data_IF_693168571389
#
_entry.id   IF_693168571389
#
_cell.length_a   1.000
_cell.length_b   1.000
_cell.length_c   1.000
_cell.angle_alpha   90.00
_cell.angle_beta   90.00
_cell.angle_gamma   90.00
#
_symmetry.space_group_name_H-M   'P 1'
#
loop_
_entity.id
_entity.type
_entity.pdbx_description
1 polymer ?
#
# COMPACT_ATOMS: atom_id res chain seq x y z
N UNK A 1 -13.89 -9.11 30.04
CA UNK A 1 -14.64 -8.01 30.16
C UNK A 1 -14.88 -7.65 28.74
N UNK A 2 -16.44 -6.45 28.98
CA UNK A 2 -16.67 -6.54 27.39
C UNK A 2 -15.67 -5.09 27.24
N UNK A 3 -15.49 -4.81 25.88
CA UNK A 3 -14.59 -3.62 26.12
C UNK A 3 -14.83 -2.52 26.41
N UNK A 4 -13.57 -2.02 27.18
CA UNK A 4 -13.79 -0.43 27.28
C UNK A 4 -14.64 0.47 26.97
N UNK A 5 -14.49 0.58 25.41
CA UNK A 5 -15.16 1.45 24.26
C UNK A 5 -16.94 1.18 24.24
N UNK A 6 -17.20 0.29 25.09
CA UNK A 6 -18.53 0.14 24.92
C UNK A 6 -19.51 0.83 25.87
N UNK A 7 -20.50 1.02 25.39
CA UNK A 7 -21.55 1.97 26.26
C UNK A 7 -22.24 0.48 27.05
N UNK A 8 -22.81 1.41 28.12
CA UNK A 8 -23.57 -0.36 29.09
C UNK A 8 -25.10 -0.27 27.75
N UNK A 9 -25.06 0.32 27.16
CA UNK A 9 -26.42 -0.08 26.45
C UNK A 9 -26.04 -0.65 25.15
N UNK A 10 -24.79 -0.99 24.95
CA UNK A 10 -24.09 -1.72 23.95
C UNK A 10 -24.40 -2.81 24.50
N UNK A 11 -23.84 -3.33 25.61
CA UNK A 11 -23.17 -4.56 26.34
C UNK A 11 -24.88 -4.58 26.58
N UNK A 12 -25.71 -4.65 27.19
CA UNK A 12 -27.31 -5.11 26.90
C UNK A 12 -28.02 -5.41 25.82
N UNK A 13 -27.20 -4.21 24.95
CA UNK A 13 -27.96 -5.11 23.54
C UNK A 13 -27.52 -6.35 23.04
N UNK A 14 -25.95 -6.18 23.33
CA UNK A 14 -25.20 -8.17 22.72
C UNK A 14 -25.86 -9.09 23.92
N UNK A 15 -25.80 -8.92 25.16
CA UNK A 15 -26.43 -10.06 26.21
C UNK A 15 -28.01 -10.40 25.76
N UNK A 16 -28.88 -9.41 25.52
CA UNK A 16 -29.95 -9.66 25.12
C UNK A 16 -29.96 -10.42 23.57
N UNK A 17 -29.61 -9.89 22.85
CA UNK A 17 -28.91 -10.88 21.29
C UNK A 17 -28.48 -12.36 21.77
N UNK A 18 -27.74 -12.79 22.34
CA UNK A 18 -26.81 -13.89 22.90
C UNK A 18 -28.07 -14.24 23.72
N UNK A 19 -28.86 -14.32 24.58
CA UNK A 19 -29.94 -14.69 25.34
C UNK A 19 -31.16 -15.19 24.60
N UNK A 20 -31.47 -14.48 23.24
CA UNK A 20 -32.20 -14.74 22.31
C UNK A 20 -31.90 -15.76 21.41
N UNK A 21 -30.42 -15.85 21.30
CA UNK A 21 -30.19 -17.09 20.58
C UNK A 21 -30.11 -17.93 21.19
N UNK A 22 -29.62 -18.22 22.44
CA UNK A 22 -29.26 -19.51 23.55
C UNK A 22 -30.79 -20.06 23.72
N UNK A 23 -32.04 -19.12 23.89
CA UNK A 23 -33.81 -19.30 23.64
C UNK A 23 -34.25 -19.92 22.57
N UNK A 24 -33.15 -20.24 21.82
CA UNK A 24 -33.64 -20.89 20.32
C UNK A 24 -33.68 -22.51 20.77
N UNK A 25 -34.17 -23.58 19.98
CA UNK A 25 -33.66 -24.83 20.00
C UNK A 25 -32.29 -24.96 19.58
N UNK A 26 -31.55 -25.72 19.47
CA UNK A 26 -30.57 -26.08 18.85
C UNK A 26 -30.38 -26.22 17.14
N UNK A 27 -31.55 -26.71 16.60
CA UNK A 27 -32.25 -27.20 15.28
C UNK A 27 -32.48 -25.94 14.46
N UNK A 28 -32.92 -24.69 15.45
CA UNK A 28 -33.32 -23.63 15.14
C UNK A 28 -32.02 -22.48 15.14
N UNK A 29 -30.76 -22.14 15.96
CA UNK A 29 -30.08 -21.73 16.39
C UNK A 29 -29.43 -20.74 15.08
N UNK A 30 -29.14 -21.78 14.19
CA UNK A 30 -28.35 -21.64 12.79
C UNK A 30 -29.32 -20.74 11.60
N UNK A 31 -30.86 -20.79 11.67
CA UNK A 31 -31.71 -20.53 10.90
C UNK A 31 -31.87 -19.08 11.58
N UNK A 32 -32.12 -18.76 13.05
CA UNK A 32 -31.72 -17.79 14.14
C UNK A 32 -30.57 -16.43 13.66
N UNK A 33 -29.78 -16.78 13.05
CA UNK A 33 -28.85 -16.30 12.99
C UNK A 33 -28.52 -15.94 11.17
N UNK A 34 -29.48 -16.75 10.37
CA UNK A 34 -29.42 -16.05 9.25
C UNK A 34 -30.26 -15.45 8.94
N UNK A 35 -31.62 -15.37 10.14
CA UNK A 35 -32.60 -14.87 9.62
C UNK A 35 -32.57 -13.31 10.38
N UNK A 36 -31.82 -13.03 11.33
CA UNK A 36 -31.59 -12.35 11.87
C UNK A 36 -31.14 -11.10 10.46
N UNK A 37 -30.52 -11.21 9.79
CA UNK A 37 -30.34 -10.35 8.63
C UNK A 37 -31.04 -10.02 7.82
N UNK A 38 -32.41 -10.92 7.93
CA UNK A 38 -33.71 -10.51 7.12
C UNK A 38 -34.89 -9.80 7.53
N UNK A 39 -34.67 -9.92 8.81
CA UNK A 39 -36.11 -9.38 9.97
C UNK A 39 -36.05 -7.76 10.09
N UNK A 40 -35.07 -6.73 9.67
CA UNK A 40 -34.84 -5.70 9.94
C UNK A 40 -34.59 -5.32 11.26
N UNK A 41 -34.51 -3.37 11.52
CA UNK A 41 -33.84 -2.54 12.11
C UNK A 41 -33.75 -2.92 13.85
N UNK A 42 -34.19 -3.87 14.37
CA UNK A 42 -34.81 -4.01 15.87
C UNK A 42 -33.51 -5.01 16.35
N UNK A 43 -33.22 -5.86 15.09
CA UNK A 43 -32.04 -6.58 15.30
C UNK A 43 -30.52 -6.10 14.88
N UNK A 44 -30.39 -4.85 14.03
CA UNK A 44 -29.83 -4.14 13.25
C UNK A 44 -28.73 -4.11 13.76
N UNK A 45 -29.30 -3.01 14.87
CA UNK A 45 -27.82 -2.43 16.20
C UNK A 45 -27.25 -3.44 16.73
N UNK A 46 -28.03 -4.71 17.59
CA UNK A 46 -27.78 -5.24 18.73
C UNK A 46 -26.62 -6.64 17.77
N UNK A 47 -27.00 -6.96 16.21
CA UNK A 47 -25.93 -7.59 15.55
C UNK A 47 -24.82 -7.37 14.80
N UNK A 48 -24.72 -5.67 14.84
CA UNK A 48 -23.45 -4.57 14.22
C UNK A 48 -22.88 -4.53 15.64
N UNK A 49 -23.03 -4.18 17.06
CA UNK A 49 -22.29 -4.10 18.03
C UNK A 49 -21.66 -5.61 18.10
N UNK A 50 -22.40 -6.58 18.00
CA UNK A 50 -21.77 -8.01 17.80
C UNK A 50 -20.54 -8.49 16.93
N UNK A 51 -20.78 -7.49 14.96
CA UNK A 51 -20.06 -8.06 14.53
C UNK A 51 -18.95 -6.96 14.81
N UNK A 52 -18.98 -6.00 14.81
CA UNK A 52 -17.67 -4.75 15.44
C UNK A 52 -17.03 -5.47 16.55
N UNK A 53 -17.29 -6.00 17.88
CA UNK A 53 -16.69 -6.58 18.64
C UNK A 53 -16.00 -7.41 17.95
N UNK A 54 -16.43 -8.39 17.38
CA UNK A 54 -15.95 -9.73 16.59
C UNK A 54 -14.92 -9.11 15.98
N UNK A 55 -14.72 -8.57 15.40
CA UNK A 55 -13.95 -7.62 13.98
C UNK A 55 -12.76 -7.10 15.20
N UNK A 56 -12.85 -6.13 16.19
CA UNK A 56 -12.03 -5.33 17.10
C UNK A 56 -10.92 -6.95 17.45
N UNK A 57 -12.20 -7.53 18.21
CA UNK A 57 -11.38 -8.95 19.09
C UNK A 57 -10.16 -9.79 18.29
N UNK A 58 -11.45 -10.24 17.03
CA UNK A 58 -10.75 -10.79 15.91
C UNK A 58 -8.83 -10.44 15.28
N UNK A 59 -8.86 -9.25 15.36
CA UNK A 59 -7.49 -8.48 15.14
C UNK A 59 -6.66 -8.01 16.27
N UNK A 60 -7.10 -7.92 17.39
CA UNK A 60 -6.53 -7.96 18.52
C UNK A 60 -5.94 -9.16 18.84
N UNK A 61 -6.64 -9.96 18.63
CA UNK A 61 -6.31 -11.88 19.19
C UNK A 61 -5.58 -12.13 18.13
N UNK A 62 -5.46 -11.49 16.85
CA UNK A 62 -4.78 -12.13 15.67
C UNK A 62 -5.29 -13.58 15.24
N UNK A 63 -6.79 -14.01 15.79
CA UNK A 63 -7.17 -15.21 14.97
C UNK A 63 -6.86 -15.93 14.18
N UNK A 64 -6.72 -15.29 12.91
CA UNK A 64 -6.06 -15.81 11.61
C UNK A 64 -5.09 -16.10 11.67
N UNK A 65 -4.22 -14.94 12.40
CA UNK A 65 -2.48 -15.77 12.35
C UNK A 65 -2.56 -17.01 13.58
N UNK A 66 -3.24 -17.15 14.14
CA UNK A 66 -3.67 -18.64 15.17
C UNK A 66 -3.70 -19.50 14.67
N UNK A 67 -5.00 -19.35 13.62
CA UNK A 67 -5.36 -20.65 12.45
C UNK A 67 -3.95 -20.95 11.52
N UNK A 68 -3.38 -19.97 10.89
CA UNK A 68 -2.71 -20.19 9.94
C UNK A 68 -1.15 -20.74 11.20
N UNK A 69 -1.08 -20.56 12.01
CA UNK A 69 0.08 -21.32 12.70
C UNK A 69 -0.07 -22.40 12.96
N UNK A 70 -1.51 -22.83 13.56
CA UNK A 70 -1.83 -24.20 14.04
C UNK A 70 -1.87 -25.10 12.57
N UNK A 71 -2.54 -24.23 11.07
CA UNK A 71 -2.14 -24.98 10.23
C UNK A 71 -0.91 -25.88 9.97
N UNK A 72 -0.13 -24.69 10.09
CA UNK A 72 1.60 -25.04 9.83
C UNK A 72 1.98 -25.90 10.84
N UNK A 73 1.73 -25.74 12.56
CA UNK A 73 2.40 -26.60 13.58
C UNK A 73 1.61 -28.26 13.45
N UNK A 74 0.69 -28.48 12.64
CA UNK A 74 0.20 -29.62 12.41
C UNK A 74 0.11 -30.58 10.89
N UNK A 75 1.04 -29.61 10.28
CA UNK A 75 1.76 -29.78 8.54
C UNK A 75 0.07 -30.08 7.94
N UNK A 76 -0.97 -29.33 8.18
CA UNK A 76 -2.07 -29.23 7.33
C UNK A 76 -1.83 -28.00 6.03
N UNK A 77 -1.69 -28.56 5.08
CA UNK A 77 -0.95 -28.16 3.63
C UNK A 77 -2.35 -27.60 3.17
N UNK A 78 -2.90 -26.61 2.37
CA UNK A 78 -3.99 -26.22 1.81
C UNK A 78 -4.43 -27.41 0.81
N UNK A 79 -3.53 -27.53 0.29
CA UNK A 79 -4.01 -29.18 -0.50
C UNK A 79 -4.99 -29.77 0.26
N UNK A 80 -4.42 -30.56 1.78
CA UNK A 80 -5.00 -31.42 2.47
C UNK A 80 -6.37 -30.94 2.98
N UNK A 81 -6.66 -29.13 3.09
CA UNK A 81 -8.09 -28.70 3.40
C UNK A 81 -8.86 -28.96 2.01
N UNK A 82 -8.54 -28.70 1.00
CA UNK A 82 -9.34 -29.05 -0.25
C UNK A 82 -9.87 -30.35 -0.34
N UNK A 83 -9.26 -31.38 -0.01
CA UNK A 83 -9.52 -32.64 -0.03
C UNK A 83 -10.83 -33.16 1.08
N UNK A 84 -10.53 -32.55 2.34
CA UNK A 84 -11.74 -32.57 3.30
C UNK A 84 -13.11 -31.91 2.71
N UNK A 85 -13.17 -31.25 1.50
CA UNK A 85 -14.27 -30.70 1.22
C UNK A 85 -16.01 -32.21 1.29
N UNK A 86 -16.87 -31.94 2.17
CA UNK A 86 -17.84 -32.31 2.53
C UNK A 86 -18.53 -32.64 3.85
N UNK A 87 -17.56 -31.86 4.75
CA UNK A 87 -17.83 -32.28 6.21
C UNK A 87 -18.42 -31.07 7.20
N UNK A 88 -19.86 -31.04 6.81
CA UNK A 88 -20.78 -30.42 7.00
C UNK A 88 -21.18 -29.68 8.35
N UNK A 89 -20.86 -30.60 9.24
CA UNK A 89 -21.06 -30.53 10.76
C UNK A 89 -19.69 -29.60 11.47
N UNK A 90 -19.70 -28.93 12.50
CA UNK A 90 -18.63 -29.07 13.23
C UNK A 90 -17.99 -29.95 14.04
N UNK A 91 -18.97 -31.30 14.41
CA UNK A 91 -18.49 -32.71 14.76
C UNK A 91 -17.84 -33.48 13.64
N UNK A 92 -17.64 -33.14 12.44
CA UNK A 92 -16.88 -33.60 11.21
C UNK A 92 -15.74 -32.83 11.50
N UNK A 93 -14.47 -31.68 12.34
CA UNK A 93 -13.70 -31.09 12.78
C UNK A 93 -12.87 -32.04 13.16
N UNK A 94 -11.70 -32.47 12.75
CA UNK A 94 -10.79 -32.90 13.55
C UNK A 94 -10.51 -33.00 14.75
N UNK A 95 -10.05 -33.45 15.87
CA UNK A 95 -10.17 -33.30 17.15
C UNK A 95 -9.33 -32.25 17.18
N UNK A 96 -8.04 -32.25 16.78
CA UNK A 96 -7.73 -30.61 16.74
C UNK A 96 -7.55 -30.02 16.44
N UNK A 97 -8.95 -29.26 15.29
CA UNK A 97 -9.32 -28.08 14.79
C UNK A 97 -10.63 -27.94 16.47
N UNK A 98 -11.28 -28.36 17.23
CA UNK A 98 -12.12 -28.70 18.30
C UNK A 98 -10.94 -28.18 19.05
N UNK A 99 -9.51 -28.11 19.32
CA UNK A 99 -9.16 -27.97 20.40
C UNK A 99 -8.53 -25.95 20.31
N UNK A 100 -8.72 -26.28 18.99
CA UNK A 100 -8.15 -24.40 18.43
C UNK A 100 -9.12 -23.30 18.87
N UNK A 101 -10.53 -24.21 18.00
CA UNK A 101 -11.76 -23.30 18.65
C UNK A 101 -11.90 -23.20 20.16
N UNK A 102 -11.28 -24.33 21.34
CA UNK A 102 -12.01 -24.11 22.47
C UNK A 102 -10.39 -23.10 23.41
N UNK A 103 -9.31 -23.35 22.82
CA UNK A 103 -7.69 -22.28 23.24
C UNK A 103 -8.32 -20.92 22.30
N UNK A 104 -9.20 -20.51 20.85
CA UNK A 104 -9.43 -19.23 20.93
C UNK A 104 -10.03 -18.89 21.42
N UNK A 105 -11.23 -19.52 22.14
CA UNK A 105 -12.86 -19.25 22.87
C UNK A 105 -12.17 -18.99 24.28
N UNK A 106 -10.97 -19.41 25.07
CA UNK A 106 -10.66 -19.57 26.11
C UNK A 106 -10.02 -18.43 26.23
N UNK A 107 -9.26 -18.23 25.45
CA UNK A 107 -8.26 -16.44 25.18
C UNK A 107 -9.17 -15.25 25.31
N UNK A 108 -9.84 -15.50 24.11
CA UNK A 108 -10.93 -14.17 23.84
C UNK A 108 -11.87 -13.78 24.44
N UNK A 109 -12.94 -15.40 25.07
CA UNK A 109 -13.99 -15.36 25.80
C UNK A 109 -13.75 -15.28 27.06
N UNK A 110 -13.55 -14.42 27.99
CA UNK A 110 -13.58 -15.03 29.36
C UNK A 110 -14.44 -15.17 30.52
N UNK A 111 -14.65 -16.72 30.92
CA UNK A 111 -15.84 -17.32 31.35
C UNK A 111 -17.04 -16.56 31.66
N UNK A 112 -16.78 -15.18 32.38
CA UNK A 112 -17.94 -14.45 33.28
C UNK A 112 -19.32 -13.36 32.61
N UNK A 113 -18.46 -13.75 31.18
CA UNK A 113 -19.57 -11.93 30.96
C UNK A 113 -20.72 -12.76 29.95
N UNK A 114 -20.04 -13.70 28.80
CA UNK A 114 -20.98 -14.07 27.64
C UNK A 114 -21.69 -14.87 27.40
N UNK A 115 -22.12 -15.45 28.74
CA UNK A 115 -23.25 -16.53 28.44
C UNK A 115 -22.17 -18.02 28.10
N UNK A 116 -23.36 -19.44 28.35
CA UNK A 116 -22.52 -20.55 27.77
C UNK A 116 -21.93 -20.96 26.86
N UNK A 117 -20.65 -21.81 26.74
CA UNK A 117 -19.65 -22.03 25.55
C UNK A 117 -20.06 -22.10 24.44
N UNK A 118 -21.73 -22.65 23.98
CA UNK A 118 -22.36 -22.88 22.64
C UNK A 118 -22.49 -21.54 21.81
N UNK A 119 -22.42 -20.50 22.36
CA UNK A 119 -22.82 -19.07 21.36
C UNK A 119 -21.61 -19.08 20.40
N UNK A 120 -20.32 -19.16 21.73
CA UNK A 120 -19.15 -18.57 21.24
C UNK A 120 -18.58 -19.73 20.40
N UNK A 121 -18.80 -21.20 20.47
CA UNK A 121 -18.66 -21.86 19.79
C UNK A 121 -18.83 -21.90 18.46
N UNK A 122 -20.76 -21.60 18.11
CA UNK A 122 -21.20 -21.87 16.89
C UNK A 122 -20.13 -19.64 16.14
N UNK A 123 -19.81 -19.20 17.29
CA UNK A 123 -19.41 -17.72 16.33
C UNK A 123 -17.78 -18.20 15.73
N UNK A 124 -17.00 -19.07 16.51
CA UNK A 124 -15.88 -19.22 15.59
C UNK A 124 -15.70 -20.13 15.05
N UNK A 125 -17.00 -21.46 14.79
CA UNK A 125 -16.97 -22.41 13.70
C UNK A 125 -17.55 -21.34 12.26
N UNK A 126 -18.48 -20.72 12.88
CA UNK A 126 -18.80 -19.75 11.51
C UNK A 126 -17.80 -19.05 11.06
N UNK A 127 -17.15 -18.62 11.50
CA UNK A 127 -15.58 -17.73 11.26
C UNK A 127 -15.17 -18.44 10.78
N UNK A 128 -14.54 -19.89 11.18
CA UNK A 128 -13.73 -20.87 10.52
C UNK A 128 -14.23 -21.44 9.42
N UNK A 129 -15.71 -21.83 9.18
CA UNK A 129 -16.20 -21.91 7.83
C UNK A 129 -16.46 -20.64 6.81
N UNK A 130 -16.37 -19.31 7.33
CA UNK A 130 -15.86 -18.22 6.12
C UNK A 130 -14.63 -17.97 5.97
N UNK A 131 -13.45 -18.25 6.58
CA UNK A 131 -12.18 -18.95 6.21
C UNK A 131 -12.12 -20.15 5.20
N UNK A 132 -12.78 -20.91 5.54
CA UNK A 132 -12.97 -22.23 4.49
C UNK A 132 -13.60 -21.85 3.03
N UNK A 133 -14.47 -21.09 3.48
CA UNK A 133 -15.20 -20.41 1.76
C UNK A 133 -14.31 -19.72 0.94
N UNK A 134 -13.71 -18.52 1.86
CA UNK A 134 -13.02 -17.47 0.90
C UNK A 134 -11.66 -18.26 0.88
N UNK A 135 -10.95 -19.12 1.62
CA UNK A 135 -9.64 -19.82 0.89
C UNK A 135 -10.25 -20.72 -0.53
N UNK A 136 -11.34 -21.49 -0.41
CA UNK A 136 -12.02 -22.37 -1.18
C UNK A 136 -11.90 -21.58 -2.54
N UNK A 137 -12.61 -20.17 -2.58
CA UNK A 137 -12.82 -19.22 -3.42
C UNK A 137 -11.29 -19.61 -4.35
N UNK A 138 -10.61 -18.78 -3.46
CA UNK A 138 -9.12 -18.01 -3.75
C UNK A 138 -8.55 -19.39 -4.41
N UNK A 139 -8.67 -20.98 -3.92
CA UNK A 139 -8.03 -22.08 -4.72
C UNK A 139 -8.50 -22.10 -6.16
N UNK A 140 -10.06 -21.94 -6.16
CA UNK A 140 -10.61 -22.24 -7.77
C UNK A 140 -9.85 -20.92 -8.50
N UNK A 141 -10.14 -19.66 -7.78
CA UNK A 141 -9.30 -19.01 -8.89
C UNK A 141 -8.15 -19.31 -9.08
N UNK A 142 -7.36 -19.54 -8.36
CA UNK A 142 -6.23 -20.45 -8.31
C UNK A 142 -6.02 -21.37 -9.62
N UNK A 143 -7.09 -22.39 -9.71
CA UNK A 143 -6.66 -23.54 -10.69
C UNK A 143 -7.53 -23.07 -11.80
N UNK A 144 -8.19 -21.86 -11.93
CA UNK A 144 -8.55 -21.44 -13.28
C UNK A 144 -8.07 -20.72 -13.89
N UNK A 145 -7.13 -19.60 -12.73
CA UNK A 145 -5.86 -19.05 -13.72
C UNK A 145 -4.52 -19.69 -14.21
N UNK A 146 -4.71 -20.81 -13.73
CA UNK A 146 -3.36 -21.85 -13.89
C UNK A 146 -4.09 -22.46 -15.05
N UNK A 147 -4.90 -23.06 -14.78
CA UNK A 147 -5.64 -23.71 -16.44
C UNK A 147 -5.74 -22.25 -17.68
N UNK A 148 -5.90 -21.56 -17.38
CA UNK A 148 -5.87 -20.47 -18.31
C UNK A 148 -4.10 -20.07 -18.67
N UNK A 149 -3.73 -19.93 -18.26
CA UNK A 149 -2.14 -19.86 -18.18
C UNK A 149 -1.96 -20.82 -19.20
N UNK A 150 -2.11 -22.10 -18.64
CA UNK A 150 -1.91 -23.52 -19.57
C UNK A 150 -2.35 -23.26 -21.30
N UNK A 151 -3.22 -23.01 -21.01
CA UNK A 151 -4.08 -23.35 -22.79
C UNK A 151 -3.74 -21.92 -22.99
N UNK A 152 -3.51 -20.64 -22.61
CA UNK A 152 -2.65 -19.70 -23.61
C UNK A 152 -1.30 -20.15 -24.22
N UNK A 153 -0.72 -20.60 -23.32
CA UNK A 153 0.99 -21.51 -23.40
C UNK A 153 0.55 -22.11 -24.41
N UNK A 154 -0.51 -23.27 -24.63
CA UNK A 154 -0.30 -24.00 -25.91
C UNK A 154 -1.11 -23.34 -27.01
N UNK A 155 -1.68 -22.42 -26.66
CA UNK A 155 -2.15 -21.32 -28.45
C UNK A 155 -0.96 -21.00 -28.71
N UNK A 156 0.17 -20.64 -28.05
CA UNK A 156 1.22 -19.44 -27.94
C UNK A 156 2.10 -20.84 -29.25
N UNK A 157 2.11 -22.06 -28.64
CA UNK A 157 2.96 -23.30 -29.26
C UNK A 157 2.34 -24.04 -30.17
N UNK A 158 1.42 -23.85 -30.62
CA UNK A 158 0.67 -24.57 -32.09
C UNK A 158 0.33 -22.94 -32.94
N UNK A 159 0.78 -21.83 -32.98
CA UNK A 159 1.21 -20.70 -33.71
C UNK A 159 -0.14 -21.03 -34.18
N UNK A 160 -1.27 -20.94 -33.29
CA UNK A 160 -2.48 -20.54 -33.62
C UNK A 160 -3.28 -19.30 -33.45
N UNK A 161 -2.33 -18.06 -32.86
CA UNK A 161 -2.50 -16.80 -32.65
C UNK A 161 -1.74 -16.13 -32.76
N UNK A 162 -2.37 -14.89 -34.02
CA UNK A 162 -1.59 -13.81 -34.26
C UNK A 162 -2.38 -12.37 -33.73
N UNK A 163 -1.10 -11.29 -33.36
CA UNK A 163 -0.22 -11.19 -33.77
C UNK A 163 0.90 -11.42 -32.25
N UNK A 164 2.34 -12.24 -32.37
CA UNK A 164 2.42 -13.33 -30.95
C UNK A 164 2.49 -12.15 -29.90
N UNK A 165 2.38 -10.85 -29.92
CA UNK A 165 2.75 -9.66 -29.19
C UNK A 165 1.21 -9.74 -28.22
N UNK A 166 -0.22 -9.92 -28.87
CA UNK A 166 -1.35 -9.93 -28.70
C UNK A 166 -1.42 -11.59 -27.07
N UNK A 167 -1.20 -12.67 -27.92
CA UNK A 167 -0.85 -13.57 -26.69
C UNK A 167 0.28 -13.47 -25.60
N UNK A 168 1.72 -12.98 -25.77
CA UNK A 168 2.47 -12.68 -25.02
C UNK A 168 1.59 -11.88 -24.08
N UNK A 169 1.01 -10.51 -24.03
CA UNK A 169 0.64 -9.72 -23.26
C UNK A 169 -0.62 -10.17 -22.41
N UNK A 170 -1.64 -11.57 -22.97
CA UNK A 170 -2.41 -11.98 -22.15
C UNK A 170 -2.09 -12.55 -21.23
N UNK A 171 -0.85 -13.66 -21.24
CA UNK A 171 -0.21 -14.71 -20.78
C UNK A 171 0.51 -14.27 -19.43
N UNK A 172 1.10 -12.80 -19.80
CA UNK A 172 1.56 -11.76 -19.36
C UNK A 172 0.71 -11.59 -18.08
N UNK A 173 -0.57 -11.08 -18.48
CA UNK A 173 -1.43 -10.67 -17.09
C UNK A 173 -2.25 -11.46 -16.20
N UNK A 174 -1.97 -12.92 -17.09
CA UNK A 174 -2.86 -13.96 -16.04
C UNK A 174 -1.94 -14.69 -15.40
N UNK A 175 -0.71 -14.42 -15.37
CA UNK A 175 0.90 -14.90 -14.87
C UNK A 175 0.80 -13.35 -13.34
N UNK A 176 0.85 -12.20 -13.93
CA UNK A 176 0.58 -11.09 -13.15
C UNK A 176 -0.41 -11.25 -11.90
N UNK A 177 -1.38 -11.83 -12.36
CA UNK A 177 -3.21 -12.15 -11.31
C UNK A 177 -2.34 -13.04 -10.82
N UNK A 178 -1.87 -13.96 -10.70
CA UNK A 178 -1.61 -15.48 -10.43
C UNK A 178 -0.74 -15.31 -9.13
N UNK A 179 0.85 -14.52 -9.17
CA UNK A 179 1.53 -14.40 -8.28
C UNK A 179 1.32 -13.97 -6.80
N UNK A 180 0.02 -12.82 -6.76
CA UNK A 180 0.14 -12.62 -5.56
C UNK A 180 -1.05 -13.68 -4.67
N UNK A 181 -1.84 -14.24 -5.44
CA UNK A 181 -2.46 -15.60 -4.95
C UNK A 181 -1.66 -16.82 -4.48
N UNK A 182 -0.55 -16.84 -5.92
CA UNK A 182 0.13 -17.69 -4.68
C UNK A 182 1.47 -17.46 -4.03
N UNK A 183 1.84 -16.17 -3.72
CA UNK A 183 2.50 -15.54 -2.75
C UNK A 183 1.46 -15.91 -1.19
N UNK A 184 0.45 -15.81 -1.42
CA UNK A 184 -0.16 -15.23 0.23
C UNK A 184 -0.47 -16.78 0.52
N UNK A 185 -0.23 -17.68 -0.13
CA UNK A 185 0.18 -19.17 0.28
C UNK A 185 0.83 -19.77 -0.02
N UNK A 186 2.36 -19.52 0.04
CA UNK A 186 3.24 -19.84 -0.13
C UNK A 186 4.04 -20.91 -0.99
N UNK A 187 2.89 -20.76 -1.97
CA UNK A 187 3.46 -22.10 -2.94
C UNK A 187 5.16 -22.71 -3.08
N UNK A 188 4.85 -23.50 -3.43
CA UNK A 188 6.35 -23.57 -3.53
C UNK A 188 6.57 -23.06 -5.37
N UNK A 189 5.54 -23.64 -6.15
CA UNK A 189 5.64 -23.13 -7.72
C UNK A 189 5.51 -21.82 -7.69
N UNK A 190 5.76 -20.89 -7.01
CA UNK A 190 5.72 -19.66 -7.12
C UNK A 190 6.60 -18.98 -8.21
N UNK A 191 8.40 -19.58 -7.28
CA UNK A 191 9.61 -19.50 -7.90
C UNK A 191 9.67 -20.04 -9.63
N UNK A 192 8.87 -21.02 -9.75
CA UNK A 192 8.88 -21.68 -11.05
C UNK A 192 7.81 -20.62 -11.99
N UNK A 193 6.73 -20.11 -11.19
CA UNK A 193 6.15 -19.44 -12.20
C UNK A 193 7.11 -18.08 -12.30
N UNK A 194 8.02 -17.21 -11.45
CA UNK A 194 8.49 -16.34 -11.60
C UNK A 194 9.50 -16.35 -12.93
N UNK A 195 10.12 -17.55 -13.00
CA UNK A 195 11.16 -17.47 -14.09
C UNK A 195 10.24 -17.90 -15.28
N UNK A 196 8.99 -18.10 -15.47
CA UNK A 196 8.38 -18.69 -16.79
C UNK A 196 8.30 -16.99 -17.36
N UNK A 197 8.00 -16.12 -16.00
CA UNK A 197 7.32 -14.75 -16.33
C UNK A 197 8.86 -14.24 -16.72
N UNK A 198 10.07 -14.75 -16.08
CA UNK A 198 10.88 -13.33 -16.79
C UNK A 198 11.72 -14.16 -18.02
N UNK A 199 11.66 -15.51 -18.42
CA UNK A 199 11.70 -15.86 -19.64
C UNK A 199 10.70 -15.08 -20.91
N UNK A 200 9.21 -15.14 -20.86
CA UNK A 200 8.72 -14.81 -21.59
C UNK A 200 9.21 -13.06 -21.89
N UNK A 201 9.09 -12.29 -20.87
CA UNK A 201 10.29 -10.90 -20.74
C UNK A 201 11.11 -11.02 -21.97
N UNK A 202 12.39 -11.86 -21.39
CA UNK A 202 13.39 -11.85 -21.93
C UNK A 202 12.91 -12.15 -23.54
N UNK A 203 12.19 -13.24 -24.08
CA UNK A 203 11.63 -13.32 -25.38
C UNK A 203 10.84 -12.00 -25.98
N UNK A 204 10.70 -11.21 -25.61
CA UNK A 204 9.95 -9.89 -26.14
C UNK A 204 11.30 -8.51 -26.32
N UNK A 205 12.39 -9.11 -25.88
CA UNK A 205 13.28 -7.97 -25.73
C UNK A 205 13.69 -8.77 -27.16
N UNK A 206 14.28 -7.60 -28.43
CA UNK A 206 14.72 -7.40 -29.72
C UNK A 206 16.14 -8.20 -29.99
N UNK A 207 16.54 -9.10 -30.80
CA UNK A 207 17.31 -9.73 -31.21
C UNK A 207 18.46 -8.59 -31.52
N UNK A 208 20.07 -8.93 -30.57
CA UNK A 208 20.96 -9.22 -31.72
C UNK A 208 21.79 -10.02 -31.18
N UNK A 209 21.82 -11.23 -32.61
CA UNK A 209 23.05 -12.25 -32.91
C UNK A 209 24.46 -12.13 -32.04
N UNK A 210 24.85 -12.70 -30.97
CA UNK A 210 25.68 -13.53 -31.17
C UNK A 210 26.15 -14.46 -29.74
N UNK A 211 26.11 -15.96 -30.10
CA UNK A 211 27.12 -16.61 -28.94
C UNK A 211 26.24 -16.95 -27.29
N UNK A 212 26.27 -18.21 -27.25
CA UNK A 212 25.81 -19.25 -27.13
C UNK A 212 26.75 -20.08 -25.94
N UNK A 213 26.51 -19.42 -24.37
CA UNK A 213 26.84 -19.80 -23.35
C UNK A 213 26.58 -19.84 -22.38
N UNK A 214 26.57 -21.05 -21.58
CA UNK A 214 25.57 -21.26 -20.70
C UNK A 214 26.09 -20.47 -19.36
N UNK A 215 25.55 -19.26 -19.29
CA UNK A 215 26.35 -18.54 -17.83
C UNK A 215 25.62 -19.16 -16.81
N UNK A 216 26.14 -19.63 -15.94
CA UNK A 216 25.90 -20.16 -14.35
C UNK A 216 25.90 -18.86 -13.52
N UNK A 217 25.06 -18.54 -13.30
CA UNK A 217 24.86 -17.21 -12.41
C UNK A 217 25.25 -17.75 -11.04
N UNK A 218 26.48 -17.42 -11.41
CA UNK A 218 27.33 -17.28 -9.72
C UNK A 218 26.69 -15.14 -8.90
N UNK A 219 25.83 -15.42 -7.68
CA UNK A 219 25.13 -14.29 -7.44
C UNK A 219 25.94 -13.27 -6.44
N UNK A 220 27.30 -13.38 -6.84
CA UNK A 220 28.59 -12.74 -6.32
C UNK A 220 29.56 -11.84 -6.93
N UNK A 221 28.33 -11.75 -8.44
CA UNK A 221 29.29 -11.03 -9.42
C UNK A 221 28.09 -10.49 -10.14
N UNK A 222 28.28 -8.97 -10.16
CA UNK A 222 27.02 -7.73 -10.35
C UNK A 222 27.03 -8.53 -11.97
N UNK A 223 26.09 -7.88 -12.72
CA UNK A 223 25.94 -7.79 -14.18
C UNK A 223 26.67 -6.73 -14.64
N UNK A 224 27.01 -7.46 -16.09
CA UNK A 224 28.28 -6.19 -16.60
C UNK A 224 26.86 -5.43 -17.53
N UNK A 225 26.05 -4.85 -16.63
CA UNK A 225 25.12 -4.10 -17.70
C UNK A 225 25.41 -2.66 -17.44
N UNK A 226 26.06 -1.98 -18.61
CA UNK A 226 26.36 -1.00 -18.48
C UNK A 226 24.81 0.19 -18.12
N UNK A 227 25.08 0.58 -16.60
CA UNK A 227 23.77 1.50 -16.25
C UNK A 227 23.95 2.68 -16.53
N UNK A 228 23.47 3.11 -17.42
CA UNK A 228 23.32 4.59 -17.33
C UNK A 228 22.53 4.87 -16.52
N UNK A 229 23.24 5.71 -15.81
CA UNK A 229 22.73 6.48 -13.90
C UNK A 229 21.63 7.89 -15.15
N UNK A 230 21.19 8.27 -16.45
CA UNK A 230 20.14 8.63 -16.43
C UNK A 230 20.56 10.31 -15.97
N UNK A 231 21.70 10.60 -15.66
CA UNK A 231 22.62 11.86 -15.78
C UNK A 231 23.80 12.12 -16.13
N UNK A 232 24.03 11.44 -17.19
CA UNK A 232 25.35 11.65 -18.41
C UNK A 232 25.19 12.89 -18.84
N UNK A 233 23.69 13.41 -18.89
CA UNK A 233 23.72 14.86 -20.00
C UNK A 233 24.06 15.79 -18.71
N UNK A 234 24.40 15.54 -17.56
CA UNK A 234 24.76 16.95 -16.97
C UNK A 234 26.36 16.53 -16.24
N UNK A 235 27.40 15.45 -16.32
CA UNK A 235 28.12 14.83 -15.96
C UNK A 235 29.28 15.96 -16.05
N UNK A 236 29.29 16.61 -17.45
CA UNK A 236 30.16 17.69 -17.58
C UNK A 236 30.16 19.02 -16.69
N UNK A 237 29.28 19.30 -16.17
CA UNK A 237 28.80 20.44 -15.02
C UNK A 237 29.51 20.29 -14.61
N UNK A 238 29.84 21.59 -13.70
CA UNK A 238 30.12 21.91 -12.46
C UNK A 238 29.54 22.18 -11.52
N UNK A 239 29.15 21.80 -10.06
CA UNK A 239 28.28 22.48 -8.97
C UNK A 239 27.76 23.32 -9.17
N UNK A 240 28.55 24.58 -9.57
CA UNK A 240 28.62 25.86 -9.66
C UNK A 240 27.96 26.23 -10.81
N UNK A 241 28.14 25.62 -12.21
CA UNK A 241 27.34 25.50 -12.72
C UNK A 241 25.70 24.94 -13.35
N UNK A 242 25.38 23.90 -12.26
CA UNK A 242 24.43 23.70 -11.80
C UNK A 242 23.39 24.32 -11.08
N UNK A 243 24.25 25.50 -10.12
CA UNK A 243 23.22 26.24 -9.51
C UNK A 243 22.96 27.21 -10.23
N UNK A 244 23.78 27.47 -11.22
CA UNK A 244 23.15 28.93 -12.42
C UNK A 244 22.35 28.07 -13.14
N UNK A 245 22.38 26.59 -13.91
CA UNK A 245 21.28 26.59 -14.27
C UNK A 245 20.08 26.13 -13.89
N UNK A 246 20.21 25.85 -12.61
CA UNK A 246 18.94 25.70 -11.37
C UNK A 246 18.18 27.00 -11.15
N UNK A 247 19.31 28.62 -11.95
CA UNK A 247 18.93 29.50 -11.04
C UNK A 247 18.72 29.95 -10.03
N UNK A 248 19.44 29.54 -9.09
CA UNK A 248 18.92 29.59 -7.65
C UNK A 248 19.76 30.77 -7.23
N UNK A 249 18.86 31.53 -6.25
CA UNK A 249 19.71 33.13 -5.82
C UNK A 249 20.42 32.79 -4.68
N UNK A 250 21.90 33.40 -5.06
CA UNK A 250 23.08 33.20 -4.08
C UNK A 250 23.66 31.90 -4.20
N UNK A 251 23.44 31.16 -4.91
CA UNK A 251 23.78 30.04 -4.94
C UNK A 251 23.48 29.03 -3.78
N UNK A 252 22.06 29.30 -3.03
CA UNK A 252 21.79 28.34 -2.20
C UNK A 252 19.44 28.25 -2.81
N UNK A 253 19.27 26.91 -2.15
CA UNK A 253 18.04 26.59 -2.09
C UNK A 253 17.60 27.25 -1.55
N UNK A 254 16.33 27.84 -2.36
CA UNK A 254 15.62 28.65 -0.85
C UNK A 254 14.83 27.92 -0.16
N UNK A 255 14.16 27.89 0.89
CA UNK A 255 13.53 27.54 2.06
C UNK A 255 14.81 26.72 2.84
N UNK A 256 15.58 26.63 2.38
CA UNK A 256 16.32 25.66 3.62
C UNK A 256 16.66 26.49 4.48
N UNK A 257 17.35 25.58 5.84
CA UNK A 257 17.64 26.15 6.74
C UNK A 257 18.83 26.35 6.85
N UNK A 258 19.64 27.32 7.40
CA UNK A 258 21.31 27.75 6.90
C UNK A 258 22.06 27.17 8.10
N UNK A 259 21.57 26.44 9.51
CA UNK A 259 22.02 26.28 10.51
C UNK A 259 20.74 24.75 11.24
N UNK A 260 21.76 23.52 11.45
CA UNK A 260 20.78 22.68 12.28
C UNK A 260 20.53 23.19 13.79
N UNK A 261 21.52 24.18 14.45
CA UNK A 261 21.46 24.76 15.58
C UNK A 261 22.50 25.73 15.90
N UNK A 262 22.44 26.31 16.95
CA UNK A 262 23.21 27.46 16.79
C UNK A 262 24.51 27.01 17.25
N UNK A 263 24.96 26.14 17.64
CA UNK A 263 26.02 25.46 18.53
C UNK A 263 26.80 24.33 17.66
N UNK A 264 26.25 23.66 16.30
CA UNK A 264 26.34 22.43 15.75
C UNK A 264 26.36 22.41 14.35
N UNK A 265 27.14 22.09 13.50
CA UNK A 265 27.72 22.10 12.47
C UNK A 265 27.04 22.60 11.23
N UNK A 266 27.32 23.18 10.19
CA UNK A 266 26.50 23.27 9.15
C UNK A 266 25.79 21.69 8.27
N UNK A 267 24.25 21.45 8.21
CA UNK A 267 24.44 20.02 7.43
C UNK A 267 24.60 20.24 6.54
N UNK A 268 25.10 20.81 5.64
CA UNK A 268 24.96 21.01 3.91
C UNK A 268 26.68 20.46 3.64
N UNK A 269 27.63 20.85 4.73
CA UNK A 269 28.93 20.13 4.64
C UNK A 269 29.24 19.24 3.07
N UNK A 270 27.94 18.32 3.62
CA UNK A 270 28.05 16.59 2.79
C UNK A 270 27.29 17.02 1.60
N UNK A 271 27.04 18.24 0.80
CA UNK A 271 25.73 18.20 0.06
C UNK A 271 26.96 17.77 -1.53
N UNK A 272 26.83 16.77 -1.76
CA UNK A 272 27.44 16.48 -3.44
C UNK A 272 26.95 17.39 -4.45
N UNK A 273 27.72 17.09 -5.32
CA UNK A 273 27.27 17.80 -7.03
C UNK A 273 25.86 16.89 -7.45
N UNK A 274 26.24 15.11 -6.69
CA UNK A 274 24.52 14.29 -7.04
C UNK A 274 23.57 15.20 -6.61
N UNK A 275 23.13 15.87 -5.39
CA UNK A 275 21.80 15.97 -5.08
C UNK A 275 21.54 17.22 -6.21
N UNK A 276 22.75 18.00 -6.08
CA UNK A 276 21.80 18.98 -6.89
C UNK A 276 21.52 19.02 -8.71
N UNK A 277 22.37 17.47 -8.75
CA UNK A 277 21.92 17.22 -10.58
C UNK A 277 20.85 16.37 -10.55
N UNK A 278 20.37 15.86 -9.28
CA UNK A 278 19.34 14.94 -9.22
C UNK A 278 18.26 16.40 -9.20
N UNK A 279 18.13 17.25 -8.41
CA UNK A 279 16.84 18.45 -8.23
C UNK A 279 17.04 18.83 -9.85
N UNK A 280 18.17 19.03 -10.75
CA UNK A 280 17.73 19.49 -11.70
C UNK A 280 17.32 18.44 -12.68
N UNK A 281 17.69 17.08 -13.06
CA UNK A 281 16.70 16.24 -13.56
C UNK A 281 15.22 16.10 -13.37
N UNK A 282 15.25 15.90 -11.71
CA UNK A 282 13.47 16.13 -11.37
C UNK A 282 12.94 17.10 -11.72
N UNK A 283 13.44 18.91 -11.92
CA UNK A 283 12.92 19.78 -12.16
C UNK A 283 12.67 19.82 -13.95
N UNK A 284 13.25 19.40 -14.61
CA UNK A 284 13.56 19.16 -16.38
C UNK A 284 12.36 18.42 -16.21
N UNK A 285 12.24 16.81 -15.67
CA UNK A 285 10.95 16.05 -15.84
C UNK A 285 10.11 16.63 -15.82
N UNK A 286 9.63 17.74 -14.01
CA UNK A 286 8.74 17.88 -14.28
C UNK A 286 8.10 18.62 -14.47
N UNK A 287 8.64 20.02 -15.04
CA UNK A 287 8.93 21.11 -16.04
C UNK A 287 7.77 20.44 -17.58
N UNK A 288 8.68 18.75 -17.93
CA UNK A 288 7.53 18.48 -19.04
C UNK A 288 6.98 17.58 -18.73
N UNK A 289 6.44 17.56 -17.71
CA UNK A 289 4.81 16.83 -17.17
C UNK A 289 5.44 15.16 -16.87
N UNK A 290 6.66 14.81 -17.16
CA UNK A 290 6.99 13.55 -17.35
C UNK A 290 7.53 12.73 -15.55
N UNK A 291 6.69 12.02 -15.27
CA UNK A 291 7.03 11.04 -14.13
C UNK A 291 8.79 11.01 -13.71
N UNK A 292 9.44 10.23 -13.01
CA UNK A 292 10.87 10.23 -12.54
C UNK A 292 11.18 8.99 -11.45
N UNK A 293 11.55 8.41 -11.95
CA UNK A 293 11.84 7.17 -10.72
C UNK A 293 13.34 7.58 -10.28
N UNK A 294 13.42 7.72 -9.07
CA UNK A 294 15.03 7.85 -8.85
C UNK A 294 15.60 5.93 -7.87
N UNK A 295 16.43 5.83 -8.54
CA UNK A 295 16.94 4.16 -8.13
C UNK A 295 18.44 4.61 -7.73
N UNK A 296 18.97 5.67 -7.51
CA UNK A 296 20.05 6.38 -6.39
C UNK A 296 20.41 4.50 -5.45
N UNK A 297 21.68 4.61 -4.78
CA UNK A 297 21.67 3.38 -3.93
C UNK A 297 20.93 3.59 -2.49
N UNK A 298 20.77 2.62 -1.62
CA UNK A 298 20.16 3.37 0.12
C UNK A 298 21.62 4.30 0.85
N UNK A 299 20.94 5.60 1.29
CA UNK A 299 21.78 5.98 2.24
C UNK A 299 22.29 6.98 1.46
N UNK A 300 22.06 7.12 -0.01
CA UNK A 300 22.47 8.07 -0.70
C UNK A 300 21.65 10.31 -0.68
N UNK A 301 20.83 9.56 0.32
CA UNK A 301 19.83 10.83 1.19
C UNK A 301 18.79 11.19 0.05
N UNK A 302 17.96 10.31 -0.42
CA UNK A 302 16.91 10.33 -1.33
C UNK A 302 15.77 11.16 -0.58
N UNK A 303 15.59 11.48 0.50
CA UNK A 303 15.00 12.09 1.35
C UNK A 303 15.21 13.50 1.39
N UNK A 304 16.09 14.00 1.31
CA UNK A 304 16.73 15.42 1.17
C UNK A 304 16.50 15.87 -0.32
N UNK A 305 17.02 15.28 -1.59
CA UNK A 305 16.16 15.12 -3.02
C UNK A 305 15.03 15.21 -3.04
N UNK A 306 13.92 14.74 -2.12
CA UNK A 306 12.72 15.36 -2.75
C UNK A 306 12.20 16.41 -2.01
N UNK A 307 12.53 16.32 -0.69
CA UNK A 307 12.67 17.30 0.01
C UNK A 307 13.03 19.14 -0.57
N UNK A 308 14.28 19.25 -0.88
CA UNK A 308 14.84 20.38 -1.73
C UNK A 308 13.93 19.83 -3.59
N UNK A 309 13.56 19.43 -4.07
CA UNK A 309 12.53 19.09 -5.45
C UNK A 309 11.24 19.93 -4.78
N UNK A 310 10.34 19.97 -3.60
CA UNK A 310 9.35 20.33 -2.99
C UNK A 310 9.65 21.72 -2.73
N UNK A 311 10.83 22.44 -2.73
CA UNK A 311 11.16 23.77 -2.12
C UNK A 311 11.50 24.80 -3.39
N UNK A 312 12.04 24.24 -4.50
CA UNK A 312 12.56 24.17 -5.82
C UNK A 312 11.17 24.62 -6.81
N UNK A 313 10.06 23.21 -6.72
CA UNK A 313 8.85 23.90 -7.28
C UNK A 313 8.29 25.11 -6.51
N UNK A 314 7.89 25.78 -5.31
CA UNK A 314 7.64 26.83 -4.71
C UNK A 314 8.34 27.44 -5.62
N UNK A 315 9.43 27.67 -5.61
CA UNK A 315 10.56 29.02 -5.46
C UNK A 315 10.02 29.26 -7.31
N UNK A 316 10.02 28.50 -8.44
CA UNK A 316 9.78 28.10 -9.75
C UNK A 316 8.44 29.08 -9.58
N UNK A 317 7.24 28.36 -9.21
CA UNK A 317 6.14 28.52 -9.50
C UNK A 317 6.01 30.51 -8.74
N UNK A 318 6.65 30.27 -7.63
CA UNK A 318 6.87 31.94 -7.09
C UNK A 318 7.29 33.38 -8.42
N UNK A 319 8.48 32.59 -8.63
CA UNK A 319 9.19 33.36 -9.81
C UNK A 319 8.89 33.45 -11.08
N UNK A 320 7.38 32.02 -11.62
CA UNK A 320 6.87 32.14 -12.65
C UNK A 320 5.51 33.34 -12.24
N UNK A 321 5.35 33.25 -11.44
CA UNK A 321 4.24 34.00 -11.21
C UNK A 321 4.99 35.76 -11.15
N UNK A 322 6.03 35.53 -10.89
CA UNK A 322 6.54 37.03 -10.94
C UNK A 322 6.79 37.53 -12.07
N UNK A 323 7.70 36.51 -12.87
CA UNK A 323 8.33 37.26 -13.96
C UNK A 323 7.89 36.77 -15.76
N UNK A 324 6.50 35.72 -14.81
CA UNK A 324 6.03 35.62 -16.79
C UNK A 324 7.01 34.13 -17.32
N UNK A 325 7.83 33.97 -16.45
CA UNK A 325 8.88 32.88 -17.28
C UNK A 325 9.44 31.91 -15.96
N UNK A 326 10.23 30.76 -16.17
CA UNK A 326 11.01 29.86 -15.37
C UNK A 326 12.60 30.61 -15.21
N UNK A 327 13.74 30.37 -13.89
CA UNK A 327 14.24 30.90 -13.99
C UNK A 327 15.60 30.22 -15.15
N UNK A 328 16.33 30.71 -15.04
CA UNK A 328 17.51 30.59 -16.29
C UNK A 328 17.72 29.65 -16.98
N UNK A 329 18.32 28.41 -17.30
CA UNK A 329 17.57 27.23 -18.21
C UNK A 329 16.34 27.45 -18.65
N UNK A 330 15.35 27.23 -18.05
CA UNK A 330 13.98 26.95 -18.46
C UNK A 330 12.99 28.12 -18.34
N UNK A 331 13.94 29.36 -18.39
CA UNK A 331 13.12 30.59 -18.85
C UNK A 331 12.69 30.78 -20.37
N UNK A 332 13.32 30.41 -21.09
CA UNK A 332 12.98 30.12 -22.96
C UNK A 332 12.11 29.36 -23.32
N UNK A 333 11.58 28.37 -22.63
CA UNK A 333 10.53 27.21 -23.15
C UNK A 333 9.04 28.41 -23.27
N UNK A 334 9.56 28.46 -24.55
CA UNK A 334 8.06 29.22 -25.41
C UNK A 334 6.47 28.61 -25.21
N UNK A 335 6.52 27.74 -24.33
CA UNK A 335 5.59 27.32 -24.12
C UNK A 335 4.72 26.57 -22.86
N UNK A 336 5.42 26.75 -22.11
CA UNK A 336 5.13 26.34 -20.34
C UNK A 336 4.29 27.06 -19.61
N UNK A 337 3.50 26.48 -19.25
CA UNK A 337 2.49 26.86 -17.98
C UNK A 337 3.21 26.88 -16.92
N UNK A 338 3.10 27.97 -16.21
CA UNK A 338 3.45 27.81 -14.40
C UNK A 338 2.88 26.46 -14.17
N UNK A 339 3.70 25.90 -13.18
CA UNK A 339 3.35 24.90 -12.11
C UNK A 339 2.21 25.67 -11.25
N UNK A 340 1.52 24.30 -11.34
CA UNK A 340 0.23 24.75 -10.80
C UNK A 340 0.37 24.86 -9.24
N UNK A 341 -0.51 26.02 -8.54
CA UNK A 341 -0.78 25.98 -6.95
C UNK A 341 -0.60 25.11 -6.35
N UNK A 342 -0.74 24.20 -5.86
CA UNK A 342 -0.69 22.67 -5.25
C UNK A 342 -0.14 22.61 -4.23
N UNK A 343 -1.15 21.51 -3.53
CA UNK A 343 0.04 20.83 -2.04
C UNK A 343 1.16 19.50 -2.89
N UNK A 344 2.26 19.72 -2.15
CA UNK A 344 2.85 18.61 -2.39
C UNK A 344 2.10 17.45 -0.95
N UNK A 345 2.28 16.15 -2.05
CA UNK A 345 2.05 14.87 -0.87
C UNK A 345 3.08 13.57 -0.97
N UNK A 346 3.66 13.80 0.31
CA UNK A 346 4.66 12.67 0.53
C UNK A 346 4.27 11.29 1.28
N UNK A 347 4.29 10.70 0.43
CA UNK A 347 4.05 8.96 1.09
C UNK A 347 4.76 7.66 1.27
N UNK A 348 4.76 7.54 2.60
CA UNK A 348 5.98 6.57 3.18
C UNK A 348 5.23 5.17 4.46
N UNK A 349 6.12 4.03 4.11
CA UNK A 349 5.47 3.18 5.54
C UNK A 349 5.42 3.98 6.54
N UNK A 350 4.83 3.29 7.68
CA UNK A 350 4.59 3.94 8.75
C UNK A 350 5.24 4.23 9.75
N UNK A 351 6.05 3.22 9.80
CA UNK A 351 7.40 3.18 10.70
C UNK A 351 8.50 4.19 10.36
N UNK A 352 8.23 4.98 9.55
CA UNK A 352 9.15 5.87 8.64
C UNK A 352 8.42 7.42 8.99
N UNK A 353 7.48 7.67 10.08
CA UNK A 353 6.89 8.90 10.25
C UNK A 353 7.98 9.95 10.88
N UNK A 354 8.66 9.11 12.14
CA UNK A 354 9.83 10.13 12.93
C UNK A 354 10.66 10.57 11.97
N UNK A 355 10.97 9.32 11.40
CA UNK A 355 12.39 9.51 10.33
C UNK A 355 11.92 11.02 9.34
N UNK A 356 11.10 10.90 8.41
CA UNK A 356 10.61 12.01 7.36
C UNK A 356 9.94 13.56 8.59
N UNK A 357 9.45 13.04 9.50
CA UNK A 357 8.49 14.52 10.07
C UNK A 357 10.33 15.23 10.32
N UNK A 358 11.07 14.15 11.15
CA UNK A 358 12.49 14.50 11.73
C UNK A 358 13.25 14.98 10.68
N UNK A 359 13.71 14.69 9.94
CA UNK A 359 14.73 15.58 8.61
C UNK A 359 14.03 16.98 7.64
N UNK A 360 12.20 16.96 7.55
CA UNK A 360 11.33 17.61 7.14
C UNK A 360 11.71 18.92 7.83
N UNK A 361 11.80 18.74 9.40
CA UNK A 361 11.89 19.89 10.19
C UNK A 361 13.37 20.67 10.59
N UNK A 362 14.29 19.42 10.58
CA UNK A 362 15.69 19.65 10.34
C UNK A 362 15.81 20.58 9.01
N UNK A 363 15.75 20.49 7.81
CA UNK A 363 16.01 20.77 6.58
C UNK A 363 15.11 22.18 5.83
N UNK A 364 13.66 22.01 6.21
CA UNK A 364 13.43 23.08 6.38
C UNK A 364 13.45 24.35 7.36
N UNK A 365 13.13 25.22 6.31
CA UNK A 365 13.03 26.88 7.54
C UNK A 365 11.82 26.81 8.42
N UNK A 366 12.08 26.80 9.72
CA UNK A 366 10.87 27.15 10.11
C UNK A 366 9.73 28.08 9.93
N UNK A 367 8.60 27.71 10.04
CA UNK A 367 7.28 28.57 9.13
C UNK A 367 7.45 29.18 8.14
N UNK A 368 8.00 28.40 6.69
CA UNK A 368 7.78 28.78 5.68
C UNK A 368 6.77 27.67 4.79
N UNK A 369 6.67 26.51 5.85
CA UNK A 369 5.87 25.51 5.13
C UNK A 369 4.82 24.63 6.10
N UNK A 370 3.62 24.74 5.90
CA UNK A 370 2.66 23.84 6.97
C UNK A 370 2.81 22.28 6.33
N UNK A 371 3.65 21.76 7.41
CA UNK A 371 2.91 20.14 7.60
C UNK A 371 2.23 19.50 7.77
N UNK A 372 1.47 18.77 7.07
CA UNK A 372 -0.12 18.60 7.25
C UNK A 372 0.04 16.84 7.72
N UNK A 373 0.24 16.47 8.80
CA UNK A 373 -0.20 15.01 8.86
C UNK A 373 -1.36 14.28 8.85
N UNK A 374 -1.42 13.58 7.80
CA UNK A 374 -2.58 12.58 7.56
C UNK A 374 -2.46 11.03 7.66
N UNK A 375 -2.12 11.19 9.20
CA UNK A 375 -2.11 9.51 9.82
C UNK A 375 -2.99 9.36 10.94
N UNK A 376 -3.04 8.22 11.89
CA UNK A 376 -3.97 8.10 12.95
C UNK A 376 -4.99 6.81 12.82
N UNK A 377 -5.84 6.85 13.24
CA UNK A 377 -6.93 5.74 12.84
C UNK A 377 -7.90 6.29 12.65
N UNK A 378 -8.94 5.42 11.35
CA UNK A 378 -9.94 6.00 10.89
C UNK A 378 -10.53 7.10 11.48
N UNK A 379 -11.14 6.97 12.76
CA UNK A 379 -12.19 7.59 13.28
C UNK A 379 -11.28 9.03 13.20
N UNK A 380 -10.27 9.38 13.27
CA UNK A 380 -9.44 10.61 13.75
C UNK A 380 -9.40 11.49 11.95
N UNK A 381 -9.59 10.27 11.19
CA UNK A 381 -9.76 11.29 9.92
C UNK A 381 -11.13 11.85 8.95
N UNK A 382 -11.81 11.09 9.95
CA UNK A 382 -13.28 11.68 9.34
C UNK A 382 -13.69 13.50 9.48
N UNK A 383 -13.11 14.12 10.29
CA UNK A 383 -13.41 15.55 10.12
C UNK A 383 -12.21 16.03 9.69
N UNK A 384 -11.12 14.96 9.02
CA UNK A 384 -9.85 16.18 9.12
C UNK A 384 -9.94 16.52 7.67
N UNK A 385 -10.42 16.45 6.97
CA UNK A 385 -10.68 16.97 5.39
C UNK A 385 -12.00 18.30 5.63
N UNK A 386 -12.44 18.22 6.37
CA UNK A 386 -13.44 19.36 7.26
C UNK A 386 -12.80 20.25 7.77
N UNK A 387 -11.84 19.98 8.60
CA UNK A 387 -10.98 20.93 8.97
C UNK A 387 -9.48 20.94 8.32
N UNK A 388 -9.23 21.17 7.45
CA UNK A 388 -8.28 21.20 6.63
C UNK A 388 -8.00 22.93 6.02
N UNK A 389 -8.85 22.94 5.95
CA UNK A 389 -8.88 24.49 5.55
C UNK A 389 -8.69 25.65 6.71
N UNK A 390 -8.53 24.94 7.91
CA UNK A 390 -8.06 25.95 9.20
C UNK A 390 -6.95 25.12 9.56
N UNK A 391 -6.33 24.30 8.86
CA UNK A 391 -4.32 23.92 9.10
C UNK A 391 -4.08 24.20 8.91
N UNK A 392 -4.10 24.98 7.45
CA UNK A 392 -3.19 25.44 6.63
C UNK A 392 -3.12 27.27 6.71
N UNK A 393 -1.88 27.86 6.46
CA UNK A 393 -1.47 29.24 7.11
C UNK A 393 -1.18 30.02 5.65
N UNK A 394 -0.71 29.34 4.98
CA UNK A 394 -0.04 29.51 3.50
C UNK A 394 -0.92 29.47 2.22
N UNK A 395 -0.22 29.52 1.03
CA UNK A 395 -0.56 29.11 -0.50
C UNK A 395 -0.51 27.78 -0.53
N UNK A 396 -1.44 27.02 -1.54
CA UNK A 396 -1.25 25.46 -2.06
C UNK A 396 -0.34 24.74 -1.90
N UNK A 397 1.08 25.66 -2.85
CA UNK A 397 2.27 24.98 -2.77
C UNK A 397 3.31 25.18 -1.66
N UNK A 398 3.01 26.00 -0.66
CA UNK A 398 3.62 25.37 0.58
C UNK A 398 3.36 24.67 1.75
N UNK A 399 2.51 23.80 1.37
CA UNK A 399 1.56 22.70 1.99
C UNK A 399 1.83 21.75 1.62
N UNK A 400 2.25 20.70 2.56
CA UNK A 400 3.04 19.13 2.55
C UNK A 400 2.56 18.47 2.94
N UNK A 401 1.27 17.49 2.37
CA UNK A 401 0.88 16.82 3.46
C UNK A 401 1.62 15.36 3.63
N UNK A 402 1.70 14.74 4.93
CA UNK A 402 2.43 13.74 4.90
C UNK A 402 1.50 12.58 5.53
N UNK A 403 1.45 11.14 4.50
CA UNK A 403 0.61 10.72 4.53
C UNK A 403 1.07 9.11 4.61
N UNK A 404 0.67 7.89 5.56
CA UNK A 404 1.37 6.72 5.60
C UNK A 404 0.56 5.83 4.53
N UNK A 405 1.65 4.69 4.22
CA UNK A 405 0.56 4.00 2.76
C UNK A 405 -0.81 3.11 3.60
N UNK A 406 -0.73 3.04 4.91
CA UNK A 406 -1.66 2.75 6.12
C UNK A 406 -2.98 3.26 5.78
N UNK A 407 -2.69 4.65 5.82
CA UNK A 407 -4.07 5.43 5.69
C UNK A 407 -4.17 6.20 4.41
N UNK A 408 -3.68 5.89 3.39
CA UNK A 408 -4.22 6.22 2.18
C UNK A 408 -4.98 4.65 1.89
N UNK A 409 -4.49 3.82 1.91
CA UNK A 409 -5.01 2.10 1.78
C UNK A 409 -6.64 2.40 2.45
N UNK A 410 -6.14 2.74 3.80
CA UNK A 410 -7.97 3.02 4.68
C UNK A 410 -9.08 4.29 4.01
N UNK A 411 -8.97 5.14 3.21
CA UNK A 411 -9.01 6.13 3.08
C UNK A 411 -9.02 6.35 1.61
N UNK A 412 -8.97 5.29 0.78
CA UNK A 412 -8.59 5.54 -0.92
C UNK A 412 -9.54 6.36 -1.36
N UNK A 413 -10.92 5.72 -1.25
CA UNK A 413 -11.52 6.21 -2.17
C UNK A 413 -12.25 8.04 -1.30
N UNK A 414 -12.23 8.33 -0.52
CA UNK A 414 -11.84 9.79 0.11
C UNK A 414 -10.41 10.32 -0.83
N UNK A 415 -9.42 10.12 -0.45
CA UNK A 415 -8.29 10.31 -0.88
C UNK A 415 -7.75 11.01 -2.36
N UNK A 416 -8.84 10.37 -3.30
CA UNK A 416 -8.67 10.07 -4.59
C UNK A 416 -10.29 10.92 -5.08
N UNK A 417 -11.09 11.02 -4.49
CA UNK A 417 -12.55 11.58 -4.86
C UNK A 417 -12.02 12.67 -5.54
N UNK A 418 -12.05 12.87 -6.74
CA UNK A 418 -12.12 14.12 -7.39
C UNK A 418 -13.43 14.79 -7.76
N UNK A 419 -14.36 14.87 -7.23
CA UNK A 419 -15.78 15.20 -6.43
C UNK A 419 -15.55 15.72 -5.28
N UNK A 420 -14.77 15.40 -4.40
CA UNK A 420 -14.29 15.95 -3.31
C UNK A 420 -13.92 17.57 -3.46
N UNK A 421 -14.34 18.53 -2.47
CA UNK A 421 -13.82 20.07 -3.46
C UNK A 421 -12.77 20.19 -1.89
N UNK A 422 -12.80 19.14 -1.11
CA UNK A 422 -12.00 19.29 0.11
C UNK A 422 -10.07 18.25 -0.05
N UNK A 423 -10.57 17.70 -1.28
CA UNK A 423 -9.13 16.79 -1.12
C UNK A 423 -8.52 17.05 -2.51
N UNK A 424 -6.90 17.09 -2.51
CA UNK A 424 -6.20 17.69 -3.48
C UNK A 424 -6.59 16.63 -4.35
N UNK A 425 -6.50 17.36 -5.79
CA UNK A 425 -6.74 17.11 -6.91
C UNK A 425 -5.87 16.32 -7.32
N UNK A 426 -5.90 15.00 -6.79
CA UNK A 426 -4.69 14.01 -7.54
C UNK A 426 -4.68 13.45 -8.89
N UNK A 427 -4.20 14.77 -10.30
CA UNK A 427 -4.72 14.39 -11.18
C UNK A 427 -3.47 13.07 -11.82
N UNK A 428 -3.05 12.38 -11.09
CA UNK A 428 -2.18 11.56 -11.75
C UNK A 428 -3.07 10.06 -11.66
N UNK A 429 -3.54 9.25 -12.85
CA UNK A 429 -4.31 8.41 -12.81
C UNK A 429 -3.30 7.05 -12.87
N UNK A 430 -1.80 7.15 -12.90
CA UNK A 430 -1.23 6.30 -12.68
C UNK A 430 -0.94 6.04 -11.11
N UNK A 431 -0.90 6.49 -9.90
CA UNK A 431 -1.20 6.35 -8.25
C UNK A 431 -2.47 5.47 -7.94
N UNK A 432 -3.56 5.65 -8.84
CA UNK A 432 -4.84 5.28 -8.28
C UNK A 432 -5.03 3.94 -8.37
N UNK A 433 -3.68 3.09 -9.71
CA UNK A 433 -4.32 1.67 -9.50
C UNK A 433 -2.79 0.75 -9.26
N UNK A 434 -2.00 1.55 -8.60
CA UNK A 434 -1.28 0.77 -8.10
C UNK A 434 -0.82 0.47 -6.16
N UNK A 435 -2.11 1.47 -5.88
CA UNK A 435 -2.84 1.75 -4.40
C UNK A 435 -4.18 0.65 -4.34
N UNK A 436 -4.93 0.55 -5.49
CA UNK A 436 -6.09 -0.10 -5.32
C UNK A 436 -5.66 -1.42 -5.88
N UNK A 437 -4.69 -2.40 -6.13
CA UNK A 437 -3.86 -3.81 -6.00
C UNK A 437 -3.58 -3.49 -4.62
#
# INVERSE_FOLDING_TARGET
MAPETWSNNTVKQVKAFIDTYEMKNPKDQGQFMCKAKALGDSYTNRREGWHKFVKITKKQVKVDNMVDRMLDDHGITLDSLVEQRGMGAISDLLPSQLDVISMAHTITFSEDIFGPQSFVHWTFAATWERYRSELWRDMRWFEELKEKCKMSMEEIKSGKMSPMLVALKKVLKDITDLIPIMTQYKAVEVAKVQGILQQLISDMSPNSEDDNEQVKLDFDVAPDIEWRTSTEEYEHLTLEQVVVVLGLPDGHIPFLNKKEDPDSCDPWLKEGKHQHISMLKMMHSALNGKPMLLMDEAGVGKSLQAIMFAMLRVYYHKYYKQYNKFPRAFGNQKYMKNLEDTFTIIIFPSNLVNQWTGEIKQYLKHSEFDLIPYMGPQGSREMFWVELQAQYKHDACHCIFLMTHTAIKANLEVCFNVLNPYVPKITSRVFARHLAN
#
